data_IF_153188153138
#
_entry.id   IF_153188153138
#
_cell.length_a   1.000
_cell.length_b   1.000
_cell.length_c   1.000
_cell.angle_alpha   90.00
_cell.angle_beta   90.00
_cell.angle_gamma   90.00
#
_symmetry.space_group_name_H-M   'P 1'
#
loop_
_entity.id
_entity.type
_entity.pdbx_description
1 polymer ?
#
# COMPACT_ATOMS: atom_id res chain seq x y z
N UNK A 1 4.04 -17.98 8.42
CA UNK A 1 4.29 -17.45 6.55
C UNK A 1 5.06 -16.46 6.53
N UNK A 2 6.11 -16.17 6.07
CA UNK A 2 7.47 -15.07 6.35
C UNK A 2 6.83 -14.42 4.46
N UNK A 3 7.06 -13.43 4.27
CA UNK A 3 6.59 -11.99 3.25
C UNK A 3 7.94 -11.18 2.94
N UNK A 4 8.73 -11.16 1.88
CA UNK A 4 10.01 -10.05 1.77
C UNK A 4 9.26 -9.87 0.56
N UNK A 5 10.11 -8.24 0.35
CA UNK A 5 10.23 -7.37 -0.49
C UNK A 5 11.22 -5.98 -0.20
N UNK A 6 11.11 -5.98 -1.92
CA UNK A 6 11.96 -5.29 -2.10
C UNK A 6 11.23 -4.07 -2.71
N UNK A 7 11.30 -2.24 -2.45
CA UNK A 7 10.21 -1.18 -2.88
C UNK A 7 11.42 -0.17 -3.61
N UNK A 8 11.01 0.17 -4.63
CA UNK A 8 11.90 0.95 -5.37
C UNK A 8 11.12 2.47 -5.59
N UNK A 9 10.00 2.01 -5.40
CA UNK A 9 8.85 3.50 -6.14
C UNK A 9 7.97 3.58 -4.93
N UNK A 10 7.25 2.85 -4.20
CA UNK A 10 6.13 2.87 -3.43
C UNK A 10 6.27 2.32 -2.19
N UNK A 11 5.42 2.44 -1.01
CA UNK A 11 5.97 2.23 -0.04
C UNK A 11 4.88 0.61 0.00
N UNK A 12 5.39 -0.38 0.77
CA UNK A 12 4.73 -1.48 0.38
C UNK A 12 2.94 -1.71 0.93
N UNK A 13 2.25 -2.41 -0.21
CA UNK A 13 1.08 -2.01 0.44
C UNK A 13 -0.34 -2.44 1.55
N UNK A 14 0.84 -3.62 1.88
CA UNK A 14 -0.05 -3.71 3.47
C UNK A 14 1.03 -3.16 4.66
N UNK A 15 1.68 -1.67 4.24
CA UNK A 15 2.48 -0.41 5.29
C UNK A 15 1.80 0.72 4.71
N UNK A 16 1.12 0.86 3.40
CA UNK A 16 0.29 2.39 3.16
C UNK A 16 -1.13 2.45 4.36
N UNK A 17 -1.33 3.36 4.34
CA UNK A 17 -2.68 4.44 4.98
C UNK A 17 -3.45 4.22 3.76
N UNK A 18 -4.33 4.54 4.52
CA UNK A 18 -5.63 4.87 3.54
C UNK A 18 -5.48 5.58 2.20
N UNK A 19 -5.12 7.05 2.56
CA UNK A 19 -4.89 8.08 1.79
C UNK A 19 -3.48 7.79 1.16
N UNK A 20 -2.74 7.12 1.29
CA UNK A 20 -1.46 7.20 0.35
C UNK A 20 -2.18 5.66 -0.39
N UNK A 21 -2.63 4.76 0.02
CA UNK A 21 -3.35 3.58 -0.72
C UNK A 21 -4.17 4.23 -2.32
N UNK A 22 -4.50 5.10 -1.48
CA UNK A 22 -5.76 5.72 -2.70
C UNK A 22 -4.85 6.71 -3.99
N UNK A 23 -4.13 7.45 -3.19
CA UNK A 23 -2.74 8.45 -4.24
C UNK A 23 -2.08 7.46 -5.09
N UNK A 24 -1.49 5.85 -4.93
CA UNK A 24 -0.99 4.82 -5.53
C UNK A 24 -2.12 4.46 -6.72
N UNK A 25 -2.99 3.87 -5.80
CA UNK A 25 -4.00 3.60 -7.23
C UNK A 25 -4.36 4.89 -7.92
N UNK A 26 -4.57 5.60 -7.93
CA UNK A 26 -4.77 6.78 -8.95
C UNK A 26 -3.95 7.13 -9.87
N UNK A 27 -2.68 7.21 -9.33
CA UNK A 27 -1.03 6.98 -9.96
C UNK A 27 -1.12 5.85 -11.10
N UNK A 28 -1.54 5.20 -10.59
CA UNK A 28 -1.33 3.85 -11.55
C UNK A 28 -2.34 2.93 -11.81
N UNK A 29 -3.98 3.65 -12.25
CA UNK A 29 -5.38 2.77 -12.51
C UNK A 29 -6.05 4.61 -13.07
N UNK A 30 -5.45 5.24 -13.91
CA UNK A 30 -6.19 6.54 -14.41
C UNK A 30 -7.30 6.53 -15.13
N UNK A 31 -7.61 5.23 -15.27
CA UNK A 31 -8.99 4.65 -16.05
C UNK A 31 -9.77 4.48 -14.95
N UNK A 32 -9.92 4.23 -14.01
CA UNK A 32 -10.83 3.34 -13.09
C UNK A 32 -11.95 4.77 -12.61
N UNK A 33 -13.04 4.12 -12.03
CA UNK A 33 -13.61 5.29 -11.41
C UNK A 33 -13.25 5.11 -9.88
N UNK A 34 -13.75 5.90 -9.24
CA UNK A 34 -13.37 6.72 -7.76
C UNK A 34 -14.26 5.41 -6.93
N UNK A 35 -15.01 5.11 -7.40
CA UNK A 35 -15.81 3.59 -6.51
C UNK A 35 -14.77 2.13 -7.00
N UNK A 36 -14.02 2.33 -7.65
CA UNK A 36 -13.20 0.89 -8.08
C UNK A 36 -12.08 1.69 -6.88
N UNK A 37 -11.54 2.37 -7.05
CA UNK A 37 -10.60 2.84 -6.63
C UNK A 37 -10.80 2.73 -5.11
N UNK A 38 -11.97 2.94 -4.27
CA UNK A 38 -12.56 2.92 -2.74
C UNK A 38 -12.52 1.69 -2.36
N UNK A 39 -12.90 0.08 -3.57
CA UNK A 39 -12.96 -0.81 -3.46
C UNK A 39 -11.35 -2.06 -3.24
N UNK A 40 -10.91 -1.21 -4.12
CA UNK A 40 -9.05 -1.61 -4.15
C UNK A 40 -8.22 -0.80 -2.52
N UNK A 41 -8.72 0.05 -2.02
CA UNK A 41 -8.05 0.57 -1.04
C UNK A 41 -8.57 -0.21 0.27
N UNK A 42 -10.30 -0.64 0.60
CA UNK A 42 -10.66 -1.13 1.21
C UNK A 42 -10.27 -2.08 1.60
N UNK A 43 -10.35 -3.15 -0.08
CA UNK A 43 -9.14 -4.39 -0.46
C UNK A 43 -8.03 -4.43 0.37
N UNK A 44 -7.24 -3.52 0.40
CA UNK A 44 -6.06 -3.46 0.64
C UNK A 44 -5.64 -3.39 2.20
N UNK A 45 -6.92 -3.03 2.68
CA UNK A 45 -6.67 -2.49 4.18
C UNK A 45 -7.17 -3.40 4.93
N UNK A 46 -8.14 -4.27 4.71
CA UNK A 46 -8.38 -5.72 5.02
C UNK A 46 -7.44 -6.87 5.35
N UNK A 47 -6.51 -6.66 3.94
CA UNK A 47 -5.07 -7.76 3.52
C UNK A 47 -4.42 -7.06 5.07
N UNK A 48 -4.35 -5.61 5.06
CA UNK A 48 -3.24 -5.30 6.79
C UNK A 48 -3.80 -6.00 7.98
N UNK A 49 -4.86 -6.18 8.12
CA UNK A 49 -5.03 -6.91 9.30
C UNK A 49 -4.21 -8.29 9.14
N UNK A 50 -3.75 -9.02 8.48
CA UNK A 50 -2.77 -10.59 8.72
C UNK A 50 -1.90 -10.16 8.88
N UNK A 51 -1.24 -8.91 9.17
CA UNK A 51 0.07 -8.35 10.06
C UNK A 51 -0.35 -8.68 11.66
N UNK A 52 -1.36 -8.63 11.67
CA UNK A 52 -1.79 -8.58 13.27
C UNK A 52 -2.59 -9.19 13.86
N UNK A 53 -3.87 -9.62 13.07
CA UNK A 53 -4.80 -10.68 13.74
C UNK A 53 -4.54 -11.91 13.21
N UNK A 54 -4.12 -12.22 12.12
CA UNK A 54 -3.60 -13.73 11.85
C UNK A 54 -2.66 -14.42 12.87
N UNK A 55 -3.50 -15.75 12.82
CA UNK A 55 -2.80 -17.13 13.92
C UNK A 55 -1.96 -17.63 13.15
N UNK A 56 -0.48 -18.15 13.14
CA UNK A 56 0.52 -17.04 13.34
C UNK A 56 0.02 -15.72 12.40
N UNK A 57 0.61 -14.51 13.30
CA UNK A 57 0.58 -13.68 12.61
C UNK A 57 1.37 -13.34 11.24
N UNK A 58 0.86 -12.52 9.89
CA UNK A 58 1.95 -12.30 8.76
C UNK A 58 3.16 -11.86 9.27
N UNK A 59 4.48 -12.56 8.64
CA UNK A 59 6.13 -11.73 9.37
C UNK A 59 6.38 -11.23 7.78
N UNK A 60 6.43 -9.81 8.09
CA UNK A 60 6.73 -9.02 6.83
C UNK A 60 7.50 -8.21 6.90
N UNK A 61 9.01 -8.69 6.05
CA UNK A 61 10.26 -8.01 6.10
C UNK A 61 10.22 -7.18 4.46
N UNK A 62 10.38 -5.94 5.04
CA UNK A 62 10.44 -4.71 3.43
C UNK A 62 11.87 -4.39 3.86
N UNK A 63 12.60 -3.97 2.64
CA UNK A 63 13.71 -3.12 2.62
C UNK A 63 13.05 -2.03 1.49
N UNK A 64 13.05 -0.86 1.69
CA UNK A 64 12.90 0.36 1.25
C UNK A 64 14.19 1.14 0.26
N UNK A 65 13.65 1.38 -0.87
CA UNK A 65 14.38 2.52 -1.25
C UNK A 65 14.66 3.60 -0.61
N UNK A 66 15.47 4.34 -0.33
CA UNK A 66 15.48 5.93 0.46
C UNK A 66 14.52 7.06 -0.68
N UNK A 67 14.47 6.65 -1.96
CA UNK A 67 13.58 7.58 -2.79
C UNK A 67 12.29 7.20 -2.76
N UNK A 68 11.86 6.51 -2.05
CA UNK A 68 10.32 6.14 -1.27
C UNK A 68 9.93 7.50 -0.73
N UNK A 69 11.15 7.66 0.09
CA UNK A 69 10.86 8.54 1.11
C UNK A 69 10.41 9.92 0.73
N UNK A 70 11.06 10.07 -0.41
CA UNK A 70 11.28 11.78 -1.02
C UNK A 70 10.37 11.28 -1.76
N UNK A 71 9.52 10.33 -2.73
CA UNK A 71 8.63 10.64 -4.32
C UNK A 71 7.52 11.53 -3.31
N UNK A 72 6.77 12.32 -4.56
CA UNK A 72 5.59 13.10 -4.16
C UNK A 72 4.61 11.89 -4.80
N UNK A 73 3.61 11.58 -4.42
CA UNK A 73 2.53 10.92 -4.46
C UNK A 73 1.29 10.85 -5.00
N UNK A 74 1.24 12.16 -4.02
CA UNK A 74 -0.36 12.97 -4.25
C UNK A 74 0.57 14.39 -3.82
N UNK A 75 -0.52 15.10 -4.50
CA UNK A 75 0.11 16.77 -3.67
C UNK A 75 -1.03 16.86 -2.62
N UNK A 76 -1.56 16.87 -1.61
CA UNK A 76 -2.56 18.06 -0.83
C UNK A 76 -3.02 18.61 -1.37
N UNK A 77 -4.44 18.59 -1.89
CA UNK A 77 -5.07 20.22 -2.64
C UNK A 77 -5.68 20.53 -1.33
#
# INVERSE_FOLDING_TARGET
MRVRSFEVAWVHGLLQAPEYARAVLDALLSERTDAEVDRLVELRLRRQEALTQRTPPLQLEVVLDESVLSRVVARRR
#
